data_IF_028397355720
#
_entry.id   IF_028397355720
#
_cell.length_a   1.000
_cell.length_b   1.000
_cell.length_c   1.000
_cell.angle_alpha   90.00
_cell.angle_beta   90.00
_cell.angle_gamma   90.00
#
_symmetry.space_group_name_H-M   'P 1'
#
loop_
_entity.id
_entity.type
_entity.pdbx_description
1 polymer ?
#
# COMPACT_ATOMS: atom_id res chain seq x y z
N UNK A 1 33.74 45.41 48.91
CA UNK A 1 35.26 46.07 48.79
C UNK A 1 35.96 45.09 48.03
N UNK A 2 37.36 46.13 47.68
CA UNK A 2 38.59 45.37 47.25
C UNK A 2 38.81 43.74 46.85
N UNK A 3 39.44 43.58 45.65
CA UNK A 3 40.35 44.32 44.82
C UNK A 3 40.42 43.30 43.44
N UNK A 4 40.58 44.43 42.69
CA UNK A 4 41.41 44.27 41.15
C UNK A 4 42.53 44.31 41.27
N UNK A 5 43.71 42.93 41.08
CA UNK A 5 44.64 42.93 40.59
C UNK A 5 45.06 41.62 39.57
N UNK A 6 45.17 41.84 38.39
CA UNK A 6 46.50 41.19 37.36
C UNK A 6 46.94 40.06 37.79
N UNK A 7 47.77 39.12 36.65
CA UNK A 7 48.73 39.38 36.34
C UNK A 7 48.53 38.10 34.91
N UNK A 8 49.64 38.95 34.07
CA UNK A 8 49.54 39.19 32.27
C UNK A 8 50.90 37.88 32.25
N UNK A 9 50.88 37.05 30.72
CA UNK A 9 51.84 36.11 30.11
C UNK A 9 52.69 35.64 31.29
N UNK A 10 52.90 34.22 30.23
CA UNK A 10 54.24 33.38 29.67
C UNK A 10 53.66 31.95 29.10
N UNK A 11 53.81 31.37 28.29
CA UNK A 11 54.54 31.70 27.10
C UNK A 11 54.96 30.72 25.92
N UNK A 12 54.47 31.01 24.78
CA UNK A 12 54.53 29.97 23.38
C UNK A 12 55.98 29.22 23.93
N UNK A 13 55.80 28.10 23.28
CA UNK A 13 57.49 27.21 22.73
C UNK A 13 57.35 25.57 23.83
N UNK A 14 57.38 24.49 23.31
CA UNK A 14 57.45 24.66 21.82
C UNK A 14 57.43 22.75 21.26
N UNK A 15 57.14 22.42 20.58
CA UNK A 15 57.65 20.94 19.67
C UNK A 15 57.47 19.82 20.49
N UNK A 16 56.87 18.70 19.86
CA UNK A 16 57.22 17.01 19.27
C UNK A 16 57.18 16.07 20.13
N UNK A 17 56.65 15.42 19.88
CA UNK A 17 56.16 14.35 19.01
C UNK A 17 55.65 12.91 19.13
N UNK A 18 54.59 12.38 18.47
CA UNK A 18 54.45 10.92 18.07
C UNK A 18 53.98 10.31 18.97
N UNK A 19 52.48 9.97 18.60
CA UNK A 19 52.51 8.23 18.67
C UNK A 19 51.05 7.78 17.94
N UNK A 20 50.76 7.66 16.67
CA UNK A 20 50.05 6.97 16.25
C UNK A 20 49.19 5.91 16.55
N UNK A 21 48.16 5.42 17.04
CA UNK A 21 47.14 4.38 17.48
C UNK A 21 46.15 4.28 16.61
N UNK A 22 46.26 3.40 15.06
CA UNK A 22 45.46 2.78 14.82
C UNK A 22 44.73 1.75 15.63
N UNK A 23 43.20 1.59 15.30
CA UNK A 23 42.69 0.30 14.63
C UNK A 23 41.80 -0.49 15.72
N UNK A 24 40.37 -0.52 15.18
CA UNK A 24 39.60 -1.53 16.06
C UNK A 24 38.57 -1.12 16.62
N UNK A 25 37.62 -0.77 16.52
CA UNK A 25 36.21 -1.25 17.60
C UNK A 25 34.73 -0.33 16.38
N UNK A 26 35.10 -0.60 14.90
CA UNK A 26 33.97 -0.03 14.53
C UNK A 26 33.57 -1.62 13.85
N UNK A 27 32.30 -2.38 14.06
CA UNK A 27 31.88 -3.13 13.13
C UNK A 27 31.25 -3.80 14.73
N UNK A 28 30.09 -4.53 15.01
CA UNK A 28 28.63 -4.68 14.12
C UNK A 28 27.89 -3.54 14.55
N UNK A 29 26.57 -3.02 13.81
CA UNK A 29 25.62 -2.36 14.73
C UNK A 29 25.06 -1.52 13.53
N UNK A 30 25.32 -1.22 12.45
CA UNK A 30 24.37 -1.18 11.12
C UNK A 30 23.39 -1.67 11.05
N UNK A 31 23.58 -3.30 10.84
CA UNK A 31 22.89 -4.37 10.39
C UNK A 31 21.63 -4.28 11.13
N UNK A 32 20.91 -4.22 12.47
CA UNK A 32 20.33 -4.29 13.53
C UNK A 32 18.91 -3.32 13.45
N UNK A 33 19.61 -1.71 12.75
CA UNK A 33 18.46 -0.78 12.04
C UNK A 33 17.71 -0.86 11.75
N UNK A 34 18.22 -1.96 10.70
CA UNK A 34 17.11 -1.60 9.44
C UNK A 34 15.89 -2.14 9.63
N UNK A 35 16.29 -3.73 10.22
CA UNK A 35 14.92 -5.07 10.57
C UNK A 35 13.87 -4.07 11.36
N UNK A 36 14.23 -2.83 12.76
CA UNK A 36 13.11 -1.99 13.32
C UNK A 36 12.39 -1.12 12.77
N UNK A 37 12.58 -0.77 11.35
CA UNK A 37 11.76 0.03 10.57
C UNK A 37 10.70 -0.36 9.53
N UNK A 38 10.94 -1.68 9.45
CA UNK A 38 10.07 -2.40 8.84
C UNK A 38 8.45 -2.99 9.12
N UNK A 39 7.47 -2.08 8.92
CA UNK A 39 6.20 -2.47 9.00
C UNK A 39 6.22 -4.15 8.56
N UNK A 40 5.25 -5.04 9.50
CA UNK A 40 4.73 -5.84 8.75
C UNK A 40 3.35 -5.66 7.89
N UNK A 41 3.76 -6.41 6.64
CA UNK A 41 3.34 -6.41 5.37
C UNK A 41 2.06 -7.31 6.06
N UNK A 42 0.85 -7.11 5.15
CA UNK A 42 -0.15 -9.03 5.84
C UNK A 42 0.57 -9.49 4.67
N UNK A 43 0.38 -10.79 5.20
CA UNK A 43 0.22 -12.34 4.69
C UNK A 43 -0.80 -12.15 3.23
N UNK A 44 -0.75 -13.51 2.95
CA UNK A 44 -1.80 -13.59 1.24
C UNK A 44 -2.55 -13.72 1.86
N UNK A 45 -3.08 -14.44 2.85
CA UNK A 45 -4.46 -14.50 3.58
C UNK A 45 -5.09 -13.32 3.80
N UNK A 46 -4.04 -12.85 4.79
CA UNK A 46 -4.80 -11.55 5.14
C UNK A 46 -5.10 -10.32 4.24
N UNK A 47 -4.32 -10.57 3.13
CA UNK A 47 -4.54 -9.62 2.00
C UNK A 47 -6.11 -9.94 1.33
N UNK A 48 -6.38 -11.32 0.96
CA UNK A 48 -7.38 -12.24 0.35
C UNK A 48 -8.55 -11.58 1.48
N UNK A 49 -8.46 -12.04 2.73
CA UNK A 49 -9.82 -11.17 3.52
C UNK A 49 -9.75 -9.92 3.95
N UNK A 50 -8.96 -8.49 3.48
CA UNK A 50 -8.89 -7.58 3.17
C UNK A 50 -9.89 -7.01 2.01
N UNK A 51 -9.09 -7.55 0.91
CA UNK A 51 -9.83 -7.48 -0.31
C UNK A 51 -11.48 -7.95 -0.20
N UNK A 52 -12.13 -8.85 0.18
CA UNK A 52 -12.81 -9.27 0.60
C UNK A 52 -14.05 -8.74 1.64
N UNK A 53 -13.50 -8.08 2.29
CA UNK A 53 -13.92 -7.22 3.57
C UNK A 53 -14.23 -5.91 2.50
N UNK A 54 -12.69 -4.98 1.92
CA UNK A 54 -13.27 -3.57 0.77
C UNK A 54 -14.64 -4.38 -0.23
N UNK A 55 -14.46 -5.34 -0.61
CA UNK A 55 -15.53 -5.48 -1.52
C UNK A 55 -17.32 -5.97 -0.95
N UNK A 56 -17.02 -6.05 0.48
CA UNK A 56 -18.34 -6.43 1.20
C UNK A 56 -18.86 -5.23 1.66
N UNK A 57 -18.03 -3.84 2.05
CA UNK A 57 -18.52 -2.85 2.42
C UNK A 57 -19.60 -2.07 1.31
N UNK A 58 -18.22 -2.26 0.27
CA UNK A 58 -19.06 -1.20 -1.51
C UNK A 58 -20.34 -2.13 -1.36
N UNK A 59 -20.64 -3.08 -1.56
CA UNK A 59 -21.76 -4.16 -1.81
C UNK A 59 -23.28 -3.52 -0.61
N UNK A 60 -22.55 -3.33 0.24
CA UNK A 60 -23.61 -3.09 1.31
C UNK A 60 -24.38 -1.90 1.37
N UNK A 61 -23.75 -0.79 0.69
CA UNK A 61 -24.62 0.47 0.17
C UNK A 61 -25.55 -0.01 -1.22
N UNK A 62 -25.25 -0.69 -2.34
CA UNK A 62 -26.57 -1.78 -2.73
C UNK A 62 -27.83 -1.62 -2.34
N UNK A 63 -28.79 -2.08 -3.34
CA UNK A 63 -29.76 -2.36 -3.07
C UNK A 63 -29.80 -3.82 -2.71
N UNK A 64 -30.44 -4.48 -1.64
CA UNK A 64 -30.83 -5.46 -1.42
C UNK A 64 -30.55 -6.81 -1.85
N UNK A 65 -30.95 -6.88 -2.80
CA UNK A 65 -31.04 -7.81 -4.10
C UNK A 65 -29.62 -7.66 -4.50
N UNK A 66 -29.16 -7.24 -4.31
CA UNK A 66 -27.15 -7.33 -4.67
C UNK A 66 -26.80 -8.29 -4.12
N UNK A 67 -26.25 -9.20 -5.05
CA UNK A 67 -25.35 -10.53 -4.51
C UNK A 67 -23.91 -10.71 -5.86
N UNK A 68 -23.01 -11.37 -4.70
CA UNK A 68 -21.97 -11.47 -5.24
C UNK A 68 -21.49 -13.01 -5.99
N UNK A 69 -22.09 -13.21 -7.00
CA UNK A 69 -21.37 -14.91 -7.83
C UNK A 69 -20.44 -15.34 -8.44
N UNK A 70 -19.86 -15.55 -8.68
CA UNK A 70 -19.00 -16.86 -9.37
C UNK A 70 -17.60 -15.98 -9.02
N UNK A 71 -17.12 -16.34 -7.94
CA UNK A 71 -15.82 -15.96 -7.72
C UNK A 71 -14.44 -16.19 -8.59
N UNK A 72 -13.72 -15.22 -8.62
CA UNK A 72 -12.44 -15.16 -9.68
C UNK A 72 -11.48 -14.64 -8.49
N UNK A 73 -10.40 -15.63 -8.36
CA UNK A 73 -9.81 -15.28 -7.00
C UNK A 73 -8.37 -15.64 -8.04
N UNK A 74 -7.22 -14.46 -7.68
CA UNK A 74 -5.75 -14.67 -8.21
C UNK A 74 -4.90 -14.34 -7.42
N UNK A 75 -3.84 -14.81 -7.53
CA UNK A 75 -2.36 -14.09 -6.75
C UNK A 75 -1.63 -13.98 -7.93
N UNK A 76 -0.78 -12.86 -8.43
CA UNK A 76 0.06 -12.70 -9.81
C UNK A 76 1.53 -12.11 -8.72
N UNK A 77 2.50 -12.11 -9.53
CA UNK A 77 3.41 -11.56 -9.62
C UNK A 77 3.51 -10.29 -9.52
N UNK A 78 3.97 -9.42 -8.30
CA UNK A 78 4.11 -7.70 -8.35
C UNK A 78 4.75 -7.30 -10.03
N UNK A 79 6.13 -7.56 -9.77
CA UNK A 79 7.08 -7.25 -10.60
C UNK A 79 6.77 -8.12 -12.50
N UNK A 80 6.77 -6.92 -13.18
CA UNK A 80 6.49 -6.90 -14.67
C UNK A 80 8.26 -6.61 -14.78
N UNK A 81 8.84 -7.04 -15.89
CA UNK A 81 10.39 -6.91 -16.33
C UNK A 81 10.55 -5.61 -16.42
N UNK A 82 9.49 -4.04 -16.13
CA UNK A 82 9.76 -3.01 -17.18
C UNK A 82 9.73 -2.15 -15.33
N UNK A 83 9.38 -2.65 -14.11
CA UNK A 83 9.45 -1.83 -13.00
C UNK A 83 10.00 -2.51 -12.24
N UNK A 84 11.48 -2.05 -11.48
CA UNK A 84 12.38 -2.43 -10.35
C UNK A 84 11.58 -2.61 -9.30
N UNK A 85 11.56 -3.61 -9.01
CA UNK A 85 11.35 -4.16 -7.10
C UNK A 85 12.10 -5.23 -6.63
N UNK A 86 11.67 -5.27 -5.33
CA UNK A 86 12.16 -6.69 -4.89
C UNK A 86 11.13 -7.73 -5.70
N UNK A 87 11.89 -8.66 -6.20
CA UNK A 87 11.51 -10.20 -6.57
C UNK A 87 10.71 -11.10 -5.49
N UNK A 88 9.67 -11.45 -5.72
CA UNK A 88 9.17 -12.70 -4.80
C UNK A 88 7.25 -12.02 -4.56
N UNK A 89 7.07 -10.51 -4.39
CA UNK A 89 6.23 -9.73 -4.33
C UNK A 89 4.84 -10.80 -4.93
N UNK A 90 3.64 -10.30 -4.33
CA UNK A 90 2.51 -10.70 -4.93
C UNK A 90 1.63 -10.12 -4.75
N UNK A 91 0.38 -9.41 -5.25
CA UNK A 91 -0.59 -8.80 -5.59
C UNK A 91 -2.03 -9.80 -5.38
N UNK A 92 -2.96 -9.56 -4.58
CA UNK A 92 -3.76 -10.31 -4.39
C UNK A 92 -5.20 -9.68 -4.94
N UNK A 93 -5.94 -10.77 -5.88
CA UNK A 93 -7.22 -10.16 -6.22
C UNK A 93 -8.34 -11.23 -6.34
N UNK A 94 -9.50 -10.43 -5.43
CA UNK A 94 -10.88 -10.99 -5.57
C UNK A 94 -11.68 -10.31 -6.36
N UNK A 95 -12.54 -10.78 -7.35
CA UNK A 95 -13.55 -10.55 -8.65
C UNK A 95 -14.71 -11.19 -8.58
N UNK A 96 -15.80 -10.36 -8.58
CA UNK A 96 -16.85 -11.37 -8.63
C UNK A 96 -18.09 -10.42 -9.61
N UNK A 97 -18.95 -11.79 -10.16
CA UNK A 97 -20.20 -10.89 -10.60
C UNK A 97 -20.86 -10.28 -9.53
N UNK A 98 -21.68 -9.25 -10.32
CA UNK A 98 -23.07 -8.53 -9.20
C UNK A 98 -23.87 -8.84 -9.64
N UNK A 99 -25.07 -9.60 -9.08
CA UNK A 99 -26.18 -10.00 -9.58
C UNK A 99 -27.10 -9.31 -8.82
N UNK A 100 -28.79 -9.38 -9.44
CA UNK A 100 -29.86 -9.27 -8.52
C UNK A 100 -30.10 -7.08 -9.00
N UNK A 101 -29.19 -6.73 -9.72
CA UNK A 101 -29.78 -5.65 -10.04
C UNK A 101 -29.52 -5.53 -11.35
N UNK A 102 -31.08 -4.61 -11.99
CA UNK A 102 -31.96 -4.08 -12.87
C UNK A 102 -30.43 -3.60 -13.55
N UNK A 103 -30.17 -3.85 -14.90
CA UNK A 103 -29.14 -3.18 -15.89
C UNK A 103 -29.62 -1.56 -16.11
N UNK A 104 -30.86 -1.38 -16.12
CA UNK A 104 -31.23 0.23 -16.63
C UNK A 104 -31.03 0.87 -15.39
N UNK A 105 -30.34 0.56 -14.22
CA UNK A 105 -29.82 1.43 -13.25
C UNK A 105 -28.57 1.24 -13.11
N UNK A 106 -27.41 1.20 -13.48
CA UNK A 106 -26.63 0.96 -13.48
C UNK A 106 -26.14 2.38 -13.32
N UNK A 107 -26.06 3.37 -14.10
CA UNK A 107 -25.87 4.56 -13.46
C UNK A 107 -26.24 5.29 -12.06
N UNK A 108 -26.91 4.88 -11.63
CA UNK A 108 -27.00 5.09 -10.40
C UNK A 108 -26.52 3.95 -9.08
N UNK A 109 -26.16 2.89 -9.53
CA UNK A 109 -25.41 2.25 -8.64
C UNK A 109 -24.07 2.72 -8.72
N UNK A 110 -23.60 2.89 -9.63
CA UNK A 110 -21.89 3.64 -9.74
C UNK A 110 -21.79 4.74 -9.12
N UNK A 111 -22.57 5.84 -8.87
CA UNK A 111 -22.98 7.13 -8.85
C UNK A 111 -22.86 6.57 -6.96
N UNK A 112 -24.02 5.45 -6.52
CA UNK A 112 -24.00 5.28 -5.34
C UNK A 112 -22.33 4.72 -4.77
N UNK A 113 -21.49 3.87 -5.19
CA UNK A 113 -20.54 3.74 -5.02
C UNK A 113 -19.42 4.89 -5.08
N UNK A 114 -19.32 5.50 -5.88
CA UNK A 114 -18.74 7.06 -5.88
C UNK A 114 -18.80 7.30 -4.70
N UNK A 115 -19.69 7.92 -4.05
CA UNK A 115 -20.46 8.52 -3.03
C UNK A 115 -19.67 7.81 -1.66
N UNK A 116 -19.81 6.58 -2.15
CA UNK A 116 -19.70 5.60 -1.02
C UNK A 116 -18.43 6.03 -0.59
N UNK A 117 -17.32 5.64 -1.61
CA UNK A 117 -15.82 5.55 -1.77
C UNK A 117 -15.18 7.02 -1.42
N UNK A 118 -15.58 8.34 -2.06
CA UNK A 118 -14.92 9.59 -1.96
C UNK A 118 -15.35 9.54 -0.63
N UNK A 119 -16.78 9.42 0.61
CA UNK A 119 -16.73 9.64 1.53
C UNK A 119 -15.91 8.86 2.80
N UNK A 120 -15.37 7.31 2.00
CA UNK A 120 -14.95 6.94 3.35
C UNK A 120 -13.25 6.39 2.64
N UNK A 121 -12.76 7.37 2.40
CA UNK A 121 -11.10 7.60 2.09
C UNK A 121 -10.53 6.69 0.87
N UNK A 122 -11.70 6.81 0.20
CA UNK A 122 -10.53 6.25 -1.01
C UNK A 122 -10.21 7.54 -2.06
N UNK A 123 -9.79 7.70 -3.06
CA UNK A 123 -9.23 8.31 -4.05
C UNK A 123 -9.44 7.31 -4.98
N UNK A 124 -10.16 8.70 -5.99
CA UNK A 124 -10.89 8.43 -7.73
C UNK A 124 -9.15 8.23 -8.47
N UNK A 125 -8.90 7.25 -9.35
CA UNK A 125 -8.53 6.79 -10.24
C UNK A 125 -8.42 6.73 -11.74
N UNK A 126 -9.68 6.40 -11.77
CA UNK A 126 -9.86 6.51 -13.08
C UNK A 126 -11.63 6.56 -13.20
N UNK A 127 -12.30 7.30 -13.64
CA UNK A 127 -13.58 7.09 -13.85
C UNK A 127 -14.64 7.46 -15.21
N UNK A 128 -14.74 6.44 -15.79
CA UNK A 128 -15.81 6.98 -16.67
C UNK A 128 -16.81 6.31 -17.17
N UNK A 129 -17.55 6.59 -15.90
CA UNK A 129 -19.06 6.58 -15.77
C UNK A 129 -19.77 7.43 -16.45
N UNK A 130 -19.74 7.91 -17.69
CA UNK A 130 -20.04 8.81 -18.52
C UNK A 130 -20.42 7.78 -19.48
N UNK A 131 -19.72 6.60 -20.11
CA UNK A 131 -19.59 6.03 -20.77
C UNK A 131 -20.57 5.16 -20.85
N UNK A 132 -22.02 4.78 -21.46
CA UNK A 132 -23.23 4.13 -21.70
C UNK A 132 -22.38 2.47 -22.29
N UNK A 133 -21.54 2.34 -22.91
CA UNK A 133 -21.82 0.99 -22.76
C UNK A 133 -20.39 0.48 -22.10
N UNK A 134 -19.27 0.84 -21.67
CA UNK A 134 -18.24 0.30 -21.06
C UNK A 134 -18.15 1.05 -20.05
N UNK A 135 -19.04 1.45 -18.44
CA UNK A 135 -18.65 2.16 -17.34
C UNK A 135 -17.83 1.53 -16.83
N UNK A 136 -16.67 2.51 -16.36
CA UNK A 136 -15.88 2.18 -15.56
C UNK A 136 -15.74 2.57 -14.34
N UNK A 137 -14.97 2.31 -13.10
CA UNK A 137 -14.87 3.09 -11.59
C UNK A 137 -13.50 2.34 -10.92
N UNK A 138 -12.18 3.17 -11.15
CA UNK A 138 -11.60 2.69 -10.30
C UNK A 138 -11.06 3.54 -9.56
N UNK A 139 -10.58 2.80 -7.65
CA UNK A 139 -10.46 3.71 -6.65
C UNK A 139 -9.48 3.02 -6.17
N UNK A 140 -8.42 4.04 -5.20
CA UNK A 140 -7.73 3.09 -3.89
C UNK A 140 -7.79 3.35 -2.48
N UNK A 141 -7.92 2.57 -1.86
CA UNK A 141 -8.61 2.94 -0.63
C UNK A 141 -6.86 3.96 0.23
N UNK A 142 -7.06 5.27 0.85
CA UNK A 142 -5.72 5.69 0.79
C UNK A 142 -4.95 5.28 2.47
N UNK A 143 -5.57 4.53 3.08
CA UNK A 143 -4.95 4.06 4.48
C UNK A 143 -4.44 2.48 4.14
N UNK A 144 -4.61 1.62 3.54
CA UNK A 144 -4.19 0.57 2.97
C UNK A 144 -3.76 -0.08 1.69
N UNK A 145 -3.93 1.08 0.64
CA UNK A 145 -3.59 1.18 -0.79
C UNK A 145 -4.30 -0.29 -1.31
N UNK A 146 -5.44 -0.83 -0.94
CA UNK A 146 -5.99 -1.44 -1.49
C UNK A 146 -6.79 -0.95 -2.85
N UNK A 147 -7.05 -1.13 -4.22
CA UNK A 147 -7.57 -0.88 -5.15
C UNK A 147 -9.03 -1.68 -5.75
N UNK A 148 -10.01 -0.71 -5.87
CA UNK A 148 -11.03 -1.74 -5.94
C UNK A 148 -11.92 -1.04 -7.23
N UNK A 149 -12.80 -1.41 -7.96
CA UNK A 149 -13.01 -1.62 -9.48
C UNK A 149 -14.58 -2.15 -9.49
N UNK A 150 -15.02 -1.19 -10.57
CA UNK A 150 -16.78 -1.93 -10.51
C UNK A 150 -17.05 -1.55 -12.34
N UNK A 151 -16.96 -2.71 -12.94
CA UNK A 151 -17.07 -2.43 -14.62
C UNK A 151 -18.50 -2.78 -15.08
N UNK A 152 -18.85 -2.23 -15.95
CA UNK A 152 -19.80 -3.11 -16.45
C UNK A 152 -19.34 -3.96 -18.24
N UNK A 153 -19.83 -4.86 -18.57
CA UNK A 153 -19.01 -5.63 -19.80
C UNK A 153 -20.72 -4.75 -21.27
N UNK A 154 -19.91 -5.20 -22.20
CA UNK A 154 -20.78 -4.77 -23.63
C UNK A 154 -22.71 -4.93 -23.26
N UNK A 155 -22.59 -6.25 -22.18
CA UNK A 155 -24.34 -6.65 -22.25
C UNK A 155 -24.83 -5.55 -21.39
N UNK A 156 -24.08 -4.94 -20.02
CA UNK A 156 -24.44 -4.47 -19.08
C UNK A 156 -24.45 -5.21 -17.79
N UNK A 157 -23.69 -5.90 -17.74
CA UNK A 157 -23.56 -6.79 -16.84
C UNK A 157 -22.38 -6.39 -15.71
N UNK A 158 -22.34 -6.23 -14.58
CA UNK A 158 -21.84 -5.58 -13.41
C UNK A 158 -20.23 -6.81 -13.02
N UNK A 159 -19.28 -6.19 -13.02
CA UNK A 159 -18.59 -6.74 -12.04
C UNK A 159 -17.84 -5.92 -10.86
N UNK A 160 -17.22 -6.54 -9.57
CA UNK A 160 -16.85 -5.54 -8.58
C UNK A 160 -15.44 -6.37 -8.04
N UNK A 161 -14.42 -5.79 -7.85
CA UNK A 161 -13.19 -6.63 -7.77
C UNK A 161 -12.56 -5.73 -6.71
N UNK A 162 -11.33 -6.07 -6.04
CA UNK A 162 -10.23 -5.55 -5.28
C UNK A 162 -9.03 -6.19 -5.29
N UNK A 163 -7.95 -5.79 -5.53
CA UNK A 163 -6.75 -6.07 -5.60
C UNK A 163 -5.80 -4.93 -4.61
N UNK A 164 -4.96 -6.03 -3.64
CA UNK A 164 -4.12 -5.99 -2.56
C UNK A 164 -3.05 -5.03 -3.25
N UNK A 165 -2.47 -4.35 -2.45
CA UNK A 165 -1.35 -3.81 -3.01
C UNK A 165 -0.29 -4.58 -2.99
N UNK A 166 1.04 -4.47 -3.37
CA UNK A 166 1.93 -5.86 -3.44
C UNK A 166 2.72 -5.99 -1.67
N UNK A 167 2.36 -7.16 -1.51
CA UNK A 167 2.68 -8.16 -0.12
C UNK A 167 3.59 -9.00 -0.53
N UNK A 168 4.52 -9.40 0.65
CA UNK A 168 5.46 -10.71 0.79
C UNK A 168 4.08 -11.23 1.01
N UNK A 169 4.31 -12.50 0.43
CA UNK A 169 3.25 -13.64 0.60
C UNK A 169 2.84 -13.88 1.94
N UNK A 170 4.04 -14.50 2.88
CA UNK A 170 3.91 -14.69 4.14
C UNK A 170 4.39 -13.50 5.18
N UNK A 171 4.22 -12.31 4.38
CA UNK A 171 4.13 -10.73 5.39
C UNK A 171 5.95 -10.21 5.59
N UNK A 172 6.27 -9.05 6.04
CA UNK A 172 7.58 -8.74 6.14
C UNK A 172 8.11 -9.03 7.68
N UNK A 173 9.24 -9.37 7.74
CA UNK A 173 10.29 -8.80 6.86
C UNK A 173 10.32 -10.09 6.02
N UNK A 174 11.36 -9.97 5.00
CA UNK A 174 11.76 -10.37 4.02
C UNK A 174 13.02 -10.86 3.82
N UNK A 175 13.08 -12.53 3.83
CA UNK A 175 14.79 -12.50 3.82
C UNK A 175 15.73 -11.95 3.06
N UNK A 176 17.04 -11.84 3.54
CA UNK A 176 18.16 -11.72 3.16
C UNK A 176 18.37 -12.53 1.89
N UNK A 177 18.67 -12.44 0.84
CA UNK A 177 19.24 -13.22 -0.46
C UNK A 177 20.51 -13.31 0.08
N UNK A 178 21.42 -14.39 0.05
CA UNK A 178 22.72 -15.17 0.61
C UNK A 178 23.96 -14.31 -0.11
#
# INVERSE_FOLDING_TARGET
MIHVTRVRRQLVLACVAVLALCGLLTACGFAELDRRFMKPTMTEEQAAQRAEEHIRRAVSVLPPTARLENPFFNTMPCADATVPGPEGRVSVARTYWLRGLPKENNRAYFDTLYEFWTRNGYRVLSDDRANRESMYLWVEHTGDSFRLSIQSNDYGDLSIGADSPCIWPKGTPEPEEP
#
